data_IF_748183482497
#
_entry.id   IF_748183482497
#
_cell.length_a   1.000
_cell.length_b   1.000
_cell.length_c   1.000
_cell.angle_alpha   90.00
_cell.angle_beta   90.00
_cell.angle_gamma   90.00
#
_symmetry.space_group_name_H-M   'P 1'
#
loop_
_entity.id
_entity.type
_entity.pdbx_description
1 polymer ?
#
# COMPACT_ATOMS: atom_id res chain seq x y z
N UNK A 1 -10.28 -9.14 19.04
CA UNK A 1 -10.30 -9.55 20.25
C UNK A 1 -11.48 -8.05 21.06
N UNK A 2 -11.93 -7.42 20.27
CA UNK A 2 -12.73 -6.27 20.44
C UNK A 2 -11.83 -4.96 20.89
N UNK A 3 -10.70 -4.71 20.27
CA UNK A 3 -9.96 -3.43 20.25
C UNK A 3 -10.38 -3.41 18.88
N UNK A 4 -9.78 -1.90 18.77
CA UNK A 4 -9.40 -1.44 17.52
C UNK A 4 -7.29 -1.03 17.44
N UNK A 5 -6.68 -1.42 16.32
CA UNK A 5 -5.81 -1.25 16.38
C UNK A 5 -5.11 -0.27 14.76
N UNK A 6 -4.90 1.21 15.38
CA UNK A 6 -4.17 1.78 14.24
C UNK A 6 -2.79 2.30 14.07
N UNK A 7 -2.28 1.33 12.73
CA UNK A 7 -0.91 1.31 12.60
C UNK A 7 -0.11 2.89 12.03
N UNK A 8 0.78 2.97 12.49
CA UNK A 8 1.02 4.75 11.65
C UNK A 8 2.63 4.55 11.49
N UNK A 9 2.55 4.86 10.22
CA UNK A 9 4.57 4.96 10.20
C UNK A 9 5.18 6.52 10.65
N UNK A 10 5.85 6.54 11.48
CA UNK A 10 6.54 7.87 11.89
C UNK A 10 7.95 7.72 11.95
N UNK A 11 8.82 8.77 11.77
CA UNK A 11 10.22 8.45 12.03
C UNK A 11 10.39 8.89 13.73
N UNK A 12 11.68 7.73 13.71
CA UNK A 12 12.18 7.23 14.97
C UNK A 12 12.82 9.32 15.65
N UNK A 13 13.45 8.81 16.69
CA UNK A 13 14.64 10.16 16.62
C UNK A 13 15.75 9.92 16.03
N UNK A 14 16.09 9.39 15.18
CA UNK A 14 17.16 8.90 14.42
C UNK A 14 17.03 9.22 13.06
N UNK A 15 15.73 9.90 12.47
CA UNK A 15 14.96 9.95 11.40
C UNK A 15 15.10 8.70 10.48
N UNK A 16 14.59 7.72 11.08
CA UNK A 16 14.47 6.63 10.40
C UNK A 16 13.07 6.23 10.68
N UNK A 17 12.13 6.12 9.18
CA UNK A 17 10.61 5.71 9.37
C UNK A 17 10.77 3.97 10.09
N UNK A 18 9.54 4.33 10.91
CA UNK A 18 9.44 2.89 11.92
C UNK A 18 7.78 2.64 11.53
N UNK A 19 7.11 1.68 12.08
CA UNK A 19 5.47 1.58 11.83
C UNK A 19 5.29 1.37 13.26
N UNK A 20 3.97 2.38 14.17
CA UNK A 20 3.83 2.30 15.46
C UNK A 20 2.42 1.69 15.59
N UNK A 21 1.89 1.01 17.02
CA UNK A 21 0.67 0.61 17.20
C UNK A 21 0.20 1.52 18.00
N UNK A 22 -1.44 2.13 18.37
CA UNK A 22 -2.10 2.87 18.98
C UNK A 22 -3.57 1.82 19.66
N UNK A 23 -3.32 1.42 20.43
CA UNK A 23 -4.64 1.19 20.70
C UNK A 23 -6.07 1.69 21.16
N UNK A 24 -7.43 0.98 20.88
CA UNK A 24 -8.69 1.77 21.32
C UNK A 24 -9.51 0.81 21.32
N UNK A 25 -10.35 1.00 22.31
CA UNK A 25 -11.72 -0.21 22.75
C UNK A 25 -12.93 0.36 21.24
N UNK A 26 -12.66 1.84 21.18
CA UNK A 26 -13.64 2.12 20.01
C UNK A 26 -12.99 2.47 18.54
N UNK A 27 -13.76 2.16 17.23
CA UNK A 27 -13.07 2.68 16.04
C UNK A 27 -12.63 4.52 16.02
N UNK A 28 -13.62 4.99 16.44
CA UNK A 28 -13.33 6.30 16.99
C UNK A 28 -12.23 7.38 17.46
N UNK A 29 -11.62 5.92 18.09
CA UNK A 29 -10.69 6.08 19.46
C UNK A 29 -10.93 7.07 20.64
N UNK A 30 -10.11 7.40 21.22
CA UNK A 30 -8.78 8.05 21.39
C UNK A 30 -7.71 6.33 21.29
N UNK A 31 -7.25 6.92 20.81
CA UNK A 31 -5.98 5.80 20.33
C UNK A 31 -5.05 6.11 21.60
N UNK A 32 -4.26 5.02 21.67
CA UNK A 32 -3.17 5.27 23.18
C UNK A 32 -2.29 4.68 22.36
N UNK A 33 -1.12 5.21 22.06
CA UNK A 33 0.10 4.53 21.63
C UNK A 33 0.80 3.55 22.00
N UNK A 34 1.55 2.70 21.72
CA UNK A 34 2.40 1.55 22.29
C UNK A 34 3.94 2.90 22.58
N UNK A 35 4.62 2.53 24.02
CA UNK A 35 5.56 3.33 23.70
C UNK A 35 6.75 3.14 22.68
N UNK A 36 6.70 2.02 22.12
CA UNK A 36 7.74 1.40 21.06
C UNK A 36 7.35 0.97 19.91
N UNK A 37 8.34 1.56 18.55
CA UNK A 37 7.42 1.39 17.29
C UNK A 37 7.77 -0.73 17.45
N UNK A 38 6.42 -0.98 16.25
CA UNK A 38 7.06 -2.79 15.99
C UNK A 38 8.06 -2.88 15.55
N UNK A 39 8.77 -3.95 16.01
CA UNK A 39 9.57 -4.67 16.07
C UNK A 39 10.32 -4.75 14.91
N UNK A 40 11.18 -5.06 14.41
CA UNK A 40 11.66 -5.19 12.45
C UNK A 40 10.82 -4.29 11.88
N UNK A 41 10.08 -3.79 12.15
CA UNK A 41 8.94 -2.69 11.28
C UNK A 41 10.18 -1.31 10.29
N UNK A 42 10.15 -1.13 9.34
CA UNK A 42 10.74 -0.01 8.76
C UNK A 42 10.12 0.47 7.74
N UNK A 43 10.41 1.78 6.97
CA UNK A 43 9.36 2.22 5.47
C UNK A 43 8.36 2.69 5.82
N UNK A 44 6.99 2.92 5.63
CA UNK A 44 5.91 3.80 6.09
C UNK A 44 5.05 2.97 4.95
N UNK A 45 3.65 3.72 4.98
CA UNK A 45 2.42 3.27 4.44
C UNK A 45 1.72 1.81 5.03
N UNK A 46 1.56 1.23 6.05
CA UNK A 46 0.73 0.56 6.39
C UNK A 46 -0.43 0.30 6.24
N UNK A 47 -0.64 -0.82 5.45
CA UNK A 47 -2.23 -1.58 5.17
C UNK A 47 -2.26 -2.80 5.97
N UNK A 48 -3.53 -2.97 6.37
CA UNK A 48 -4.00 -4.55 7.34
C UNK A 48 -4.80 -4.92 6.88
N UNK A 49 -4.24 -5.95 5.89
CA UNK A 49 -5.56 -7.14 5.68
C UNK A 49 -5.81 -7.71 6.81
N UNK A 50 -7.24 -8.45 6.96
CA UNK A 50 -8.07 -9.20 7.35
C UNK A 50 -8.46 -10.31 6.84
N UNK A 51 -7.78 -11.56 7.00
CA UNK A 51 -8.08 -12.53 5.01
C UNK A 51 -9.20 -13.82 6.06
N UNK A 52 -9.66 -14.36 5.45
CA UNK A 52 -10.86 -15.17 5.36
C UNK A 52 -10.18 -16.43 6.45
N UNK A 53 -8.63 -16.89 6.52
CA UNK A 53 -8.37 -17.76 7.36
C UNK A 53 -8.31 -17.20 9.17
N UNK A 54 -8.35 -16.24 9.18
CA UNK A 54 -8.45 -15.20 10.19
C UNK A 54 -7.55 -14.78 10.91
N UNK A 55 -6.26 -14.86 10.08
CA UNK A 55 -4.99 -13.94 10.17
C UNK A 55 -5.45 -12.67 9.75
N UNK A 56 -4.39 -12.16 9.79
CA UNK A 56 -4.21 -10.27 9.69
C UNK A 56 -2.44 -10.42 9.19
N UNK A 57 -2.32 -9.72 7.68
CA UNK A 57 -1.50 -9.36 7.68
C UNK A 57 -0.96 -7.69 7.13
N UNK A 58 -0.01 -7.53 7.48
CA UNK A 58 0.53 -6.21 7.06
C UNK A 58 1.16 -5.76 5.56
N UNK A 59 0.45 -5.11 5.17
CA UNK A 59 1.26 -4.42 3.69
C UNK A 59 1.94 -2.98 3.90
N UNK A 60 3.56 -2.73 3.64
CA UNK A 60 3.72 -1.92 4.14
C UNK A 60 5.11 -1.71 3.22
N UNK A 61 5.37 -0.45 3.07
CA UNK A 61 6.88 0.32 1.94
C UNK A 61 6.39 1.60 1.48
N UNK A 62 7.70 1.99 1.28
CA UNK A 62 7.43 3.75 0.50
C UNK A 62 8.80 3.38 -0.62
N UNK A 63 9.24 3.32 -1.52
CA UNK A 63 10.42 4.43 -2.36
C UNK A 63 10.31 5.92 -1.87
N UNK A 64 11.76 6.03 -2.42
CA UNK A 64 12.37 7.30 -2.31
C UNK A 64 12.06 7.75 -0.67
N UNK A 65 11.20 8.98 -0.41
CA UNK A 65 11.34 9.48 1.08
C UNK A 65 10.66 8.34 1.84
N UNK A 66 9.73 7.05 1.78
CA UNK A 66 9.47 6.06 2.49
C UNK A 66 10.95 5.47 2.97
N UNK A 67 12.36 5.41 2.00
CA UNK A 67 13.33 5.05 2.69
C UNK A 67 13.49 3.11 2.44
N UNK A 68 12.73 2.38 1.60
CA UNK A 68 12.39 1.28 1.43
C UNK A 68 13.60 0.58 0.88
N UNK A 69 14.28 1.51 -0.29
CA UNK A 69 15.07 1.54 -0.72
C UNK A 69 16.59 1.81 -0.39
N UNK A 70 16.76 1.60 1.33
CA UNK A 70 17.92 1.57 2.24
C UNK A 70 18.03 0.28 3.17
N UNK A 71 16.71 -0.98 2.58
CA UNK A 71 16.80 -2.30 3.35
C UNK A 71 16.86 -3.41 2.22
N UNK A 72 17.18 -4.52 2.00
CA UNK A 72 17.40 -5.70 1.72
C UNK A 72 17.25 -6.82 2.93
N UNK A 73 16.65 -7.72 2.71
CA UNK A 73 16.38 -9.00 3.01
C UNK A 73 15.90 -8.41 4.61
N UNK A 74 15.04 -7.50 4.85
CA UNK A 74 14.93 -6.79 6.15
C UNK A 74 15.86 -6.14 7.18
N UNK A 75 17.44 -6.46 6.09
CA UNK A 75 18.33 -5.75 6.89
C UNK A 75 18.82 -4.03 6.44
N UNK A 76 18.76 -3.34 7.19
CA UNK A 76 19.32 -1.67 6.50
C UNK A 76 20.97 -1.98 5.90
N UNK A 77 20.85 -1.29 4.59
CA UNK A 77 21.88 -1.10 4.25
C UNK A 77 23.15 0.13 4.62
N UNK A 78 24.50 -0.02 4.25
CA UNK A 78 25.03 1.32 4.57
C UNK A 78 25.05 2.58 3.71
N UNK A 79 24.45 2.35 2.43
CA UNK A 79 24.54 3.37 1.81
C UNK A 79 22.93 2.76 0.83
N UNK A 80 21.84 3.97 0.69
CA UNK A 80 20.67 3.69 -0.08
C UNK A 80 20.90 3.16 -1.53
N UNK A 81 20.45 2.25 -1.96
CA UNK A 81 20.60 1.81 -3.22
C UNK A 81 19.20 1.63 -3.82
N UNK A 82 18.56 2.26 -5.07
CA UNK A 82 17.77 1.72 -5.93
C UNK A 82 18.01 1.08 -6.93
N UNK A 83 17.13 0.31 -7.23
CA UNK A 83 17.50 -1.00 -8.55
C UNK A 83 17.14 0.32 -9.94
N UNK A 84 17.54 -0.10 -11.11
CA UNK A 84 17.97 0.66 -12.07
C UNK A 84 17.52 -0.46 -13.64
N UNK A 85 16.98 0.50 -14.83
CA UNK A 85 16.94 -0.37 -15.84
C UNK A 85 16.36 -2.11 -15.87
N UNK A 86 17.04 -2.77 -15.80
CA UNK A 86 16.28 -4.12 -15.67
C UNK A 86 16.43 -4.65 -14.94
N UNK A 87 17.17 -4.27 -13.80
CA UNK A 87 16.89 -4.83 -12.96
C UNK A 87 15.74 -5.09 -12.23
N UNK A 88 15.15 -6.08 -11.53
CA UNK A 88 13.50 -5.92 -10.36
C UNK A 88 13.66 -5.05 -9.92
N UNK A 89 12.12 -4.71 -9.82
CA UNK A 89 12.03 -3.79 -9.03
C UNK A 89 11.69 -3.30 -7.67
N UNK A 90 11.99 -2.80 -6.64
CA UNK A 90 11.50 -2.93 -5.25
C UNK A 90 10.38 -3.15 -5.32
N UNK A 91 9.90 -4.22 -4.21
CA UNK A 91 8.53 -4.43 -3.52
C UNK A 91 8.43 -4.12 -2.46
N UNK A 92 6.87 -4.09 -2.56
CA UNK A 92 6.22 -3.56 -1.05
C UNK A 92 6.38 -5.06 -0.12
N UNK A 93 6.55 -4.58 1.32
CA UNK A 93 6.49 -5.67 2.02
C UNK A 93 5.17 -6.40 2.11
N UNK A 94 4.98 -7.57 2.63
CA UNK A 94 4.24 -8.61 3.88
C UNK A 94 4.69 -9.20 4.71
N UNK A 95 3.65 -8.90 5.99
CA UNK A 95 4.02 -9.73 7.04
C UNK A 95 2.57 -10.14 7.91
N UNK A 96 2.99 -11.37 8.22
CA UNK A 96 1.61 -11.70 9.34
C UNK A 96 2.14 -11.22 10.40
N UNK A 97 0.71 -10.61 11.25
CA UNK A 97 0.86 -10.17 12.52
C UNK A 97 0.78 -11.26 13.74
N UNK A 98 1.06 -11.19 14.60
CA UNK A 98 1.24 -11.56 16.29
C UNK A 98 -0.33 -11.79 16.52
N UNK A 99 -0.75 -12.43 16.99
CA UNK A 99 -2.21 -12.80 17.68
C UNK A 99 -2.78 -11.45 18.75
N UNK A 100 -1.85 -10.94 19.26
CA UNK A 100 -2.04 -9.80 19.87
C UNK A 100 -1.89 -8.54 19.45
N UNK A 101 -2.27 -8.64 17.89
CA UNK A 101 -1.44 -7.96 16.76
C UNK A 101 -0.60 -6.33 17.28
N UNK A 102 0.41 -7.03 17.72
CA UNK A 102 1.46 -6.07 18.62
C UNK A 102 2.94 -5.96 17.62
N UNK A 103 3.19 -7.12 16.99
CA UNK A 103 4.68 -6.87 16.33
C UNK A 103 3.95 -7.94 15.18
N UNK A 104 5.05 -8.48 14.03
CA UNK A 104 5.05 -9.52 13.34
C UNK A 104 5.39 -10.61 13.83
N UNK A 105 4.53 -11.83 13.26
CA UNK A 105 4.49 -13.66 13.52
C UNK A 105 5.69 -13.96 12.76
N UNK A 106 6.24 -13.31 11.62
CA UNK A 106 7.17 -13.47 10.67
C UNK A 106 7.99 -12.61 10.11
N UNK A 107 9.41 -12.70 9.31
CA UNK A 107 9.90 -12.47 8.64
C UNK A 107 9.42 -11.47 7.85
N UNK A 108 9.09 -10.15 7.36
CA UNK A 108 8.79 -9.43 6.09
C UNK A 108 9.02 -9.93 4.84
N UNK A 109 7.98 -10.03 3.70
CA UNK A 109 8.37 -11.21 2.69
C UNK A 109 7.95 -9.75 1.63
N UNK A 110 8.37 -10.43 0.00
CA UNK A 110 8.51 -9.34 -0.70
C UNK A 110 6.92 -9.79 -1.85
N UNK A 111 6.36 -8.69 -1.76
CA UNK A 111 5.48 -8.74 -2.73
C UNK A 111 5.58 -8.58 -3.97
N UNK A 112 6.26 -9.62 -5.06
CA UNK A 112 6.33 -9.67 -6.20
C UNK A 112 5.16 -9.08 -6.82
N UNK A 113 5.26 -8.41 -7.92
CA UNK A 113 3.78 -8.13 -8.97
C UNK A 113 4.80 -8.38 -9.87
N UNK A 114 3.90 -9.29 -11.01
CA UNK A 114 4.52 -9.74 -12.07
C UNK A 114 3.94 -9.16 -13.26
N UNK A 115 4.60 -9.23 -14.66
CA UNK A 115 4.10 -8.46 -15.99
C UNK A 115 3.13 -9.80 -16.61
N UNK A 116 2.07 -9.48 -17.46
CA UNK A 116 1.72 -10.54 -18.17
C UNK A 116 2.13 -12.22 -18.58
N UNK A 117 3.53 -11.90 -18.54
CA UNK A 117 4.36 -13.00 -19.13
C UNK A 117 4.63 -13.96 -17.93
N UNK A 118 4.35 -13.35 -16.68
CA UNK A 118 4.87 -13.96 -15.55
C UNK A 118 6.27 -13.72 -14.71
N UNK A 119 7.10 -12.30 -15.23
CA UNK A 119 8.42 -12.00 -14.99
C UNK A 119 8.09 -10.52 -13.82
N UNK A 120 9.12 -10.62 -13.05
CA UNK A 120 8.90 -9.76 -12.08
C UNK A 120 8.42 -8.48 -12.59
N UNK A 121 8.24 -7.50 -12.48
CA UNK A 121 8.39 -6.21 -12.95
C UNK A 121 9.98 -5.03 -12.47
N UNK A 122 10.40 -4.62 -13.55
CA UNK A 122 12.02 -4.27 -13.40
C UNK A 122 11.81 -2.34 -13.52
N UNK A 123 12.54 -2.22 -12.74
CA UNK A 123 12.75 -0.78 -11.94
C UNK A 123 12.92 0.11 -12.94
N UNK A 124 12.58 0.49 -14.31
CA UNK A 124 12.64 0.91 -14.99
C UNK A 124 10.93 0.88 -15.33
N UNK A 125 10.14 -0.01 -15.23
CA UNK A 125 8.86 -0.08 -15.67
C UNK A 125 7.83 1.22 -14.92
N UNK A 126 8.42 2.55 -14.98
CA UNK A 126 8.01 3.35 -13.72
C UNK A 126 6.39 3.83 -14.14
N UNK A 127 6.10 3.13 -14.97
CA UNK A 127 4.21 3.55 -15.21
C UNK A 127 3.61 1.65 -14.78
N UNK A 128 4.00 1.05 -14.01
CA UNK A 128 3.94 -0.20 -13.66
C UNK A 128 4.49 -0.44 -12.25
N UNK A 129 5.67 -0.34 -12.00
CA UNK A 129 6.13 -0.74 -10.95
C UNK A 129 5.55 0.04 -9.48
N UNK A 130 5.70 -1.06 -8.15
CA UNK A 130 5.30 -0.37 -7.11
C UNK A 130 5.96 0.65 -6.23
N UNK A 131 5.52 1.98 -6.16
CA UNK A 131 6.57 3.14 -4.90
C UNK A 131 5.33 2.94 -3.94
N UNK A 132 4.96 3.37 -3.11
CA UNK A 132 4.31 3.19 -1.91
C UNK A 132 2.56 2.95 -1.91
N UNK A 133 1.92 3.46 -1.10
CA UNK A 133 0.29 3.18 -0.76
C UNK A 133 -0.15 2.07 -1.26
N UNK A 134 0.25 0.57 -0.66
CA UNK A 134 -0.70 -0.82 -0.53
C UNK A 134 -1.36 -0.59 -0.03
N UNK A 135 -2.23 -1.22 -0.38
CA UNK A 135 -3.41 -1.41 -0.33
C UNK A 135 -4.11 -2.92 -0.83
N UNK A 136 -4.58 -3.84 0.36
CA UNK A 136 -5.31 -5.19 0.06
C UNK A 136 -6.49 -5.21 -0.12
N UNK A 137 -7.64 -5.89 -0.72
CA UNK A 137 -8.79 -6.29 -0.76
C UNK A 137 -8.66 -8.19 -1.65
N UNK A 138 -10.36 -8.13 -1.15
CA UNK A 138 -10.34 -9.55 -2.13
C UNK A 138 -12.02 -9.20 -2.87
N UNK A 139 -12.03 -9.62 -3.67
CA UNK A 139 -13.34 -9.86 -4.52
C UNK A 139 -13.55 -11.25 -5.20
N UNK A 140 -14.66 -11.98 -5.53
CA UNK A 140 -15.20 -12.57 -6.04
C UNK A 140 -13.73 -14.55 -5.91
N UNK A 141 -12.92 -14.29 -4.61
CA UNK A 141 -12.16 -14.78 -4.46
C UNK A 141 -10.78 -14.74 -4.62
N UNK A 142 -10.39 -13.51 -5.74
CA UNK A 142 -9.29 -13.27 -5.55
C UNK A 142 -8.60 -12.27 -4.58
N UNK A 143 -7.41 -11.65 -4.61
CA UNK A 143 -6.67 -10.84 -3.86
C UNK A 143 -6.41 -10.01 -4.61
N UNK A 144 -7.02 -8.36 -4.48
CA UNK A 144 -6.13 -7.17 -5.73
C UNK A 144 -5.28 -6.52 -4.58
N UNK A 145 -4.22 -6.74 -5.11
CA UNK A 145 -3.05 -5.71 -4.54
C UNK A 145 -3.04 -4.38 -5.41
N UNK A 146 -3.06 -3.47 -4.30
CA UNK A 146 -3.31 -1.83 -5.42
C UNK A 146 -2.44 -1.77 -4.40
N UNK A 147 -2.19 -0.51 -5.42
CA UNK A 147 -0.43 0.56 -5.14
C UNK A 147 -0.50 1.91 -5.77
N UNK A 148 -0.01 3.26 -5.36
CA UNK A 148 0.74 4.02 -6.19
C UNK A 148 1.95 3.89 -6.79
N UNK A 149 1.82 4.60 -7.92
CA UNK A 149 3.62 4.34 -9.14
C UNK A 149 4.45 5.61 -8.67
N UNK A 150 3.70 6.40 -7.85
CA UNK A 150 4.76 7.58 -7.70
C UNK A 150 4.88 8.65 -8.71
N UNK A 151 6.29 8.43 -9.20
CA UNK A 151 6.73 9.37 -10.46
C UNK A 151 5.90 9.43 -11.41
N UNK A 152 4.49 8.57 -11.34
CA UNK A 152 4.08 8.38 -12.79
C UNK A 152 2.70 8.47 -12.39
N UNK A 153 1.91 8.88 -11.14
CA UNK A 153 1.10 9.63 -10.74
C UNK A 153 -0.45 8.27 -10.32
N UNK A 154 -0.34 7.04 -11.01
CA UNK A 154 -1.27 6.06 -10.61
C UNK A 154 -1.69 5.26 -9.81
N UNK A 155 -2.75 5.01 -9.53
CA UNK A 155 -3.23 3.60 -8.92
C UNK A 155 -3.39 2.65 -9.75
N UNK A 156 -2.22 1.87 -9.45
CA UNK A 156 -2.14 0.62 -10.29
C UNK A 156 -2.51 -0.74 -9.49
N UNK A 157 -3.10 -2.08 -10.23
CA UNK A 157 -3.44 -3.07 -9.30
C UNK A 157 -2.81 -4.22 -10.10
N UNK A 158 -2.79 -5.24 -9.15
CA UNK A 158 -2.77 -6.52 -9.64
C UNK A 158 -3.24 -7.78 -9.25
N UNK A 159 -3.54 -8.85 -9.20
CA UNK A 159 -3.98 -10.10 -8.86
C UNK A 159 -3.50 -11.37 -8.68
N UNK A 160 -3.55 -12.05 -7.45
CA UNK A 160 -3.28 -13.23 -7.01
C UNK A 160 -4.28 -13.87 -6.67
N UNK A 161 -4.19 -15.10 -5.81
CA UNK A 161 -5.09 -16.61 -5.12
C UNK A 161 -4.80 -16.85 -3.66
N UNK A 162 -3.15 -15.66 -3.53
CA UNK A 162 -3.16 -16.48 -1.54
C UNK A 162 -2.72 -14.65 -1.15
N UNK A 163 -2.78 -14.10 -0.21
CA UNK A 163 -2.17 -12.76 0.66
C UNK A 163 -0.54 -12.70 0.04
N UNK A 164 0.36 -13.75 0.09
CA UNK A 164 1.47 -13.41 -0.26
C UNK A 164 1.83 -12.99 -1.56
N UNK A 165 0.65 -13.37 -2.65
CA UNK A 165 1.00 -13.19 -4.22
C UNK A 165 2.00 -14.88 -4.79
N UNK A 166 3.02 -14.28 -5.85
CA UNK A 166 2.66 -13.13 -6.66
C UNK A 166 1.30 -12.88 -7.02
N UNK A 167 1.43 -11.50 -7.53
CA UNK A 167 0.44 -11.04 -8.16
C UNK A 167 0.80 -10.07 -9.59
N UNK A 168 0.12 -10.84 -10.55
CA UNK A 168 -0.06 -10.33 -11.83
C UNK A 168 -0.70 -9.13 -12.57
N UNK A 169 0.35 -7.99 -12.65
CA UNK A 169 -0.20 -6.56 -13.39
C UNK A 169 -1.69 -6.42 -14.00
N UNK A 170 -2.68 -5.74 -13.86
CA UNK A 170 -3.60 -5.83 -14.86
C UNK A 170 -4.12 -4.75 -15.52
N UNK A 171 -3.69 -3.52 -14.53
CA UNK A 171 -4.09 -1.88 -15.59
C UNK A 171 -4.34 -1.02 -13.91
N UNK A 172 -4.62 0.05 -14.89
CA UNK A 172 -4.98 1.14 -13.99
C UNK A 172 -6.39 1.71 -13.40
N UNK A 173 -6.32 1.54 -11.63
CA UNK A 173 -7.40 1.98 -11.11
C UNK A 173 -8.15 3.52 -11.71
N UNK A 174 -6.69 4.01 -10.82
CA UNK A 174 -7.11 5.75 -11.08
C UNK A 174 -6.01 6.65 -12.06
N UNK A 175 -6.47 7.23 -13.18
CA UNK A 175 -5.33 8.17 -13.78
C UNK A 175 -4.29 9.55 -13.03
N UNK A 176 -3.88 10.24 -13.32
CA UNK A 176 -3.47 11.18 -12.10
C UNK A 176 -4.13 11.97 -11.74
N UNK A 177 -4.45 12.69 -10.54
CA UNK A 177 -4.93 13.56 -10.11
C UNK A 177 -4.30 14.64 -9.88
N UNK A 178 -4.76 16.15 -9.37
CA UNK A 178 -4.33 17.39 -9.08
C UNK A 178 -3.16 17.01 -8.46
N UNK A 179 -2.16 17.45 -8.44
CA UNK A 179 -0.76 17.11 -7.04
C UNK A 179 -0.32 16.40 -7.01
N UNK A 180 1.27 16.12 -6.92
CA UNK A 180 2.27 15.09 -7.12
C UNK A 180 1.63 14.04 -7.08
N UNK A 181 1.09 13.38 -5.28
CA UNK A 181 0.64 12.75 -4.68
C UNK A 181 -0.67 11.89 -4.98
N UNK A 182 -0.57 10.72 -5.02
CA UNK A 182 -2.08 9.41 -5.34
C UNK A 182 -2.14 8.54 -4.08
N UNK A 183 -2.83 8.61 -3.37
CA UNK A 183 -3.22 7.50 -2.16
C UNK A 183 -4.71 7.35 -2.27
N UNK A 184 -5.05 6.02 -2.13
CA UNK A 184 -6.43 5.51 -2.17
C UNK A 184 -6.16 4.17 -0.73
N UNK A 185 -7.52 4.14 -1.10
CA UNK A 185 -8.43 2.37 -0.10
C UNK A 185 -9.95 2.44 -1.00
N UNK A 186 -9.75 1.21 -1.03
CA UNK A 186 -11.05 0.08 -1.33
C UNK A 186 -11.45 -0.04 -0.84
N UNK A 187 -12.64 -0.31 -0.53
CA UNK A 187 -13.44 -1.04 0.26
C UNK A 187 -14.77 -1.19 -0.22
N UNK A 188 -16.14 -1.90 0.19
CA UNK A 188 -17.59 -2.57 0.26
C UNK A 188 -18.31 -1.99 1.31
N UNK A 189 -19.25 -1.27 0.66
CA UNK A 189 -20.20 -0.92 2.03
C UNK A 189 -21.77 -1.16 1.09
N UNK A 190 -22.04 -2.11 1.64
CA UNK A 190 -24.09 -1.98 1.51
C UNK A 190 -23.93 -2.53 -0.49
N UNK A 191 -22.92 -3.53 0.01
CA UNK A 191 -23.20 -3.64 -1.61
C UNK A 191 -22.66 -3.25 -2.38
N UNK A 192 -21.65 -2.03 -2.45
CA UNK A 192 -21.65 -1.24 -3.62
C UNK A 192 -19.58 -1.23 -3.36
N UNK A 193 -18.69 -1.04 -4.19
CA UNK A 193 -17.43 -1.00 -3.58
C UNK A 193 -17.19 0.81 -3.81
N UNK A 194 -15.95 1.15 -3.10
CA UNK A 194 -15.35 2.60 -3.24
C UNK A 194 -14.20 2.97 -3.36
N UNK A 195 -13.62 3.56 -4.24
CA UNK A 195 -12.49 4.20 -3.95
C UNK A 195 -12.86 5.69 -3.75
N UNK A 196 -11.89 5.28 -2.14
CA UNK A 196 -11.66 6.62 -1.36
C UNK A 196 -10.33 6.80 -1.72
N UNK A 197 -10.02 8.24 -2.01
CA UNK A 197 -8.41 8.67 -2.66
C UNK A 197 -8.94 10.06 -2.28
N UNK A 198 -7.44 11.25 -2.54
CA UNK A 198 -7.66 12.31 -2.48
C UNK A 198 -7.11 12.97 -3.85
N UNK A 199 -6.66 14.35 -3.96
CA UNK A 199 -6.70 15.24 -5.16
C UNK A 199 -6.09 16.77 -4.03
N UNK A 200 -5.52 17.68 -4.73
CA UNK A 200 -5.18 19.54 -4.45
C UNK A 200 -5.91 19.86 -4.91
N UNK A 201 -7.01 19.62 -5.27
CA UNK A 201 -7.93 20.96 -6.18
C UNK A 201 -8.40 22.08 -5.09
N UNK A 202 -8.65 21.84 -3.70
CA UNK A 202 -9.45 22.79 -3.22
C UNK A 202 -7.86 23.84 -2.65
N UNK A 203 -6.90 23.17 -2.43
CA UNK A 203 -5.29 24.18 -2.24
C UNK A 203 -5.31 25.06 -3.45
N UNK A 204 -5.37 25.05 -4.73
CA UNK A 204 -4.86 25.47 -5.91
C UNK A 204 -3.74 24.58 -6.71
N UNK A 205 -3.48 22.87 -6.17
CA UNK A 205 -2.85 22.51 -6.64
C UNK A 205 -1.44 22.23 -5.42
N UNK A 206 -1.66 22.91 -4.20
CA UNK A 206 -0.22 22.68 -3.72
C UNK A 206 -0.43 21.48 -2.90
N UNK A 207 0.75 20.50 -3.14
CA UNK A 207 1.09 19.13 -3.32
C UNK A 207 0.57 18.21 -1.63
N UNK A 208 0.96 19.31 -1.09
CA UNK A 208 1.70 19.13 0.34
C UNK A 208 -0.12 19.78 1.12
N UNK A 209 -1.05 20.12 0.27
CA UNK A 209 -2.61 20.45 1.25
C UNK A 209 -3.55 20.00 0.36
N UNK A 210 -3.73 18.36 0.58
CA UNK A 210 -4.69 17.64 -0.03
C UNK A 210 -5.86 17.28 0.52
N UNK A 211 -7.11 17.09 0.08
CA UNK A 211 -8.10 16.80 0.23
C UNK A 211 -9.22 15.63 -0.28
N UNK A 212 -9.63 14.46 0.77
CA UNK A 212 -10.10 12.97 0.71
C UNK A 212 -11.57 13.22 -0.45
N UNK A 213 -11.92 12.07 -1.30
CA UNK A 213 -12.51 12.03 -2.16
C UNK A 213 -13.21 11.04 -2.22
N UNK A 214 -14.43 10.39 -2.32
CA UNK A 214 -14.83 8.92 -2.78
C UNK A 214 -15.37 9.11 -4.55
N UNK A 215 -15.60 7.76 -4.63
CA UNK A 215 -16.05 7.78 -6.05
C UNK A 215 -16.21 5.98 -6.59
N UNK A 216 -17.61 5.83 -6.71
CA UNK A 216 -18.09 4.27 -7.07
C UNK A 216 -16.95 3.55 -8.05
N UNK A 217 -16.53 2.43 -7.54
CA UNK A 217 -15.50 1.54 -8.07
C UNK A 217 -16.30 0.07 -8.44
N UNK A 218 -16.29 0.12 -10.52
CA UNK A 218 -17.24 -0.96 -10.96
C UNK A 218 -15.87 -2.29 -11.26
N UNK A 219 -16.32 -3.81 -10.71
CA UNK A 219 -15.91 -4.73 -11.46
C UNK A 219 -16.17 -4.91 -12.52
N UNK A 220 -15.59 -5.52 -14.02
CA UNK A 220 -16.18 -6.40 -15.13
C UNK A 220 -16.20 -7.09 -14.67
N UNK A 221 -17.11 -8.48 -15.49
CA UNK A 221 -17.35 -9.90 -15.39
C UNK A 221 -16.12 -10.85 -14.88
N UNK A 222 -14.92 -10.31 -15.68
CA UNK A 222 -13.60 -10.83 -15.74
C UNK A 222 -12.83 -10.78 -14.54
N UNK A 223 -13.95 -9.90 -14.03
CA UNK A 223 -12.48 -9.53 -12.56
C UNK A 223 -11.80 -7.74 -12.69
N UNK A 224 -11.55 -7.70 -13.59
CA UNK A 224 -10.75 -6.55 -13.78
C UNK A 224 -11.85 -5.39 -13.62
N UNK A 225 -10.64 -4.56 -12.79
CA UNK A 225 -11.39 -3.18 -12.59
C UNK A 225 -11.55 -1.90 -13.92
N UNK A 226 -12.85 -1.45 -13.89
CA UNK A 226 -12.77 0.15 -14.60
C UNK A 226 -11.95 0.79 -14.27
N UNK A 227 -11.22 1.83 -15.18
CA UNK A 227 -10.52 2.37 -15.36
C UNK A 227 -11.23 3.39 -14.66
N UNK A 228 -11.06 4.70 -13.62
CA UNK A 228 -11.53 6.04 -13.31
C UNK A 228 -10.49 6.90 -13.33
N UNK A 229 -11.73 7.87 -14.06
CA UNK A 229 -10.61 8.83 -14.46
C UNK A 229 -10.08 10.00 -13.38
N UNK A 230 -9.07 10.28 -13.36
CA UNK A 230 -8.56 11.27 -12.17
C UNK A 230 -8.92 12.75 -12.63
N UNK A 231 -8.16 13.73 -12.17
CA UNK A 231 -8.91 14.90 -11.92
C UNK A 231 -7.48 16.39 -12.76
N UNK A 232 -6.46 15.07 -12.74
CA UNK A 232 -5.31 16.23 -14.20
C UNK A 232 -5.80 15.11 -15.41
N UNK A 233 -6.44 14.74 -15.59
CA UNK A 233 -6.68 14.12 -16.74
C UNK A 233 -7.32 14.96 -17.74
N UNK A 234 -7.67 16.84 -17.00
CA UNK A 234 -8.63 17.64 -17.63
C UNK A 234 -8.13 19.21 -17.74
#
# INVERSE_FOLDING_TARGET
>A
NGKYYMYFPLKDQNDIFRIGVAISDKPEGPFIPEEHPMKGSYSMDPAIWHDEDGEYYMYFGGLWGGQLQRYRNNKALECAVLPEGDEQALCAKIARLSKDMLSFDEEPKDVVILDENGKPLTAGDTERRFFEASWMHRHNGKYYFSYSTGDTHRICYAIGDNPYGPFTYQGVILTPVVGWTTHHSIVEFKGKWYLFHHDSVPSGGKTWLRSMKVVELEYNPDGTIKTIEGTASK
#
